data_IF_754093629116
#
_entry.id   IF_754093629116
#
_cell.length_a   1.000
_cell.length_b   1.000
_cell.length_c   1.000
_cell.angle_alpha   90.00
_cell.angle_beta   90.00
_cell.angle_gamma   90.00
#
_symmetry.space_group_name_H-M   'P 1'
#
loop_
_entity.id
_entity.type
_entity.pdbx_description
1 polymer ?
#
# COMPACT_ATOMS: atom_id res chain seq x y z
N UNK A 1 6.43 -20.55 -28.00
CA UNK A 1 5.89 -19.66 -27.01
C UNK A 1 6.54 -19.30 -25.63
N UNK A 2 6.19 -18.25 -25.19
CA UNK A 2 7.06 -17.58 -24.53
C UNK A 2 6.54 -17.62 -23.15
N UNK A 3 6.65 -18.02 -22.16
CA UNK A 3 6.08 -18.15 -20.34
C UNK A 3 6.01 -16.66 -20.46
N UNK A 4 4.67 -15.99 -20.49
CA UNK A 4 4.90 -14.81 -19.80
C UNK A 4 5.02 -15.09 -18.27
N UNK A 5 6.28 -14.13 -18.01
CA UNK A 5 6.73 -14.84 -16.34
C UNK A 5 5.75 -14.06 -15.53
N UNK A 6 4.95 -14.76 -14.90
CA UNK A 6 3.76 -14.11 -13.39
C UNK A 6 4.82 -13.47 -12.93
N UNK A 7 5.01 -12.24 -12.48
CA UNK A 7 5.52 -11.18 -11.69
C UNK A 7 5.39 -12.06 -9.89
N UNK A 8 5.75 -12.43 -9.22
CA UNK A 8 5.78 -12.62 -7.81
C UNK A 8 5.18 -11.35 -6.98
N UNK A 9 5.23 -11.53 -5.99
CA UNK A 9 5.02 -10.71 -5.12
C UNK A 9 6.17 -9.88 -3.85
N UNK A 10 7.68 -10.78 -4.36
CA UNK A 10 8.55 -10.45 -4.06
C UNK A 10 9.25 -9.51 -5.28
N UNK A 11 8.91 -9.81 -6.57
CA UNK A 11 9.10 -8.91 -7.64
C UNK A 11 9.09 -7.66 -7.38
N UNK A 12 7.28 -7.35 -7.31
CA UNK A 12 7.21 -5.84 -6.93
C UNK A 12 7.73 -5.35 -5.58
N UNK A 13 7.96 -5.95 -4.20
CA UNK A 13 8.59 -5.66 -3.48
C UNK A 13 9.68 -5.03 -3.50
N UNK A 14 10.82 -5.89 -4.69
CA UNK A 14 12.06 -5.32 -4.89
C UNK A 14 12.00 -3.95 -6.03
N UNK A 15 11.29 -3.88 -6.66
CA UNK A 15 10.90 -2.89 -7.30
C UNK A 15 10.54 -1.94 -6.62
N UNK A 16 9.67 -1.77 -5.68
CA UNK A 16 9.39 -0.50 -5.10
C UNK A 16 10.39 0.03 -4.02
N UNK A 17 11.13 -1.16 -3.49
CA UNK A 17 12.03 -0.93 -2.48
C UNK A 17 13.31 -0.56 -3.46
N UNK A 18 13.47 -1.18 -4.25
CA UNK A 18 14.85 -0.06 -4.94
C UNK A 18 14.75 1.12 -5.47
N UNK A 19 13.92 1.49 -6.09
CA UNK A 19 12.77 2.85 -6.18
C UNK A 19 13.04 3.85 -5.11
N UNK A 20 12.27 3.46 -4.21
CA UNK A 20 12.42 3.94 -2.93
C UNK A 20 13.92 4.20 -2.16
N UNK A 21 14.76 3.70 -2.13
CA UNK A 21 16.44 3.77 -1.64
C UNK A 21 16.61 4.68 -2.98
N UNK A 22 16.59 4.76 -3.76
CA UNK A 22 17.21 5.11 -4.56
C UNK A 22 16.90 6.54 -5.70
N UNK A 23 15.65 6.74 -4.68
CA UNK A 23 14.99 8.19 -4.84
C UNK A 23 14.10 9.23 -3.67
N UNK A 24 14.16 8.36 -2.56
CA UNK A 24 13.68 8.65 -1.41
C UNK A 24 14.33 8.71 0.17
N UNK A 25 15.48 7.69 -0.03
CA UNK A 25 16.29 7.31 1.24
C UNK A 25 17.02 7.91 2.05
N UNK A 26 17.31 9.44 1.27
CA UNK A 26 18.10 10.72 1.93
C UNK A 26 17.17 11.78 1.37
N UNK A 27 15.92 11.70 1.34
CA UNK A 27 15.39 13.30 0.55
C UNK A 27 14.46 13.23 1.78
N UNK A 28 14.25 14.54 2.23
CA UNK A 28 13.27 15.24 2.56
C UNK A 28 11.30 15.29 2.25
N UNK A 29 10.77 14.23 2.80
CA UNK A 29 9.81 13.77 2.45
C UNK A 29 8.56 14.20 1.69
N UNK A 30 8.86 15.29 0.99
CA UNK A 30 8.10 15.78 0.21
C UNK A 30 8.42 16.46 -1.21
N UNK A 31 9.77 16.33 -1.60
CA UNK A 31 10.11 17.23 -2.51
C UNK A 31 10.15 16.17 -4.05
N UNK A 32 9.72 15.13 -3.80
CA UNK A 32 9.10 13.86 -5.27
C UNK A 32 7.90 13.22 -5.37
N UNK A 33 7.17 14.21 -5.97
CA UNK A 33 5.87 13.92 -6.35
C UNK A 33 5.60 12.87 -6.83
N UNK A 34 5.85 12.52 -8.61
CA UNK A 34 5.77 11.38 -9.05
C UNK A 34 6.33 10.03 -8.25
N UNK A 35 7.60 10.77 -7.69
CA UNK A 35 8.69 9.06 -7.74
C UNK A 35 7.78 8.22 -6.35
N UNK A 36 6.79 8.88 -5.54
CA UNK A 36 5.97 8.13 -4.47
C UNK A 36 4.96 7.66 -5.13
N UNK A 37 4.18 7.97 -5.99
CA UNK A 37 3.43 7.20 -6.78
C UNK A 37 4.04 5.66 -7.35
N UNK A 38 4.89 5.70 -8.08
CA UNK A 38 6.21 4.63 -8.46
C UNK A 38 5.86 3.21 -7.77
N UNK A 39 6.23 3.88 -6.68
CA UNK A 39 7.34 3.34 -5.34
C UNK A 39 5.80 2.46 -4.42
N UNK A 40 5.22 3.59 -4.11
CA UNK A 40 3.67 3.07 -3.90
C UNK A 40 2.74 1.94 -4.48
N UNK A 41 2.86 2.43 -5.63
CA UNK A 41 1.41 0.90 -6.54
C UNK A 41 2.46 0.06 -6.55
N UNK A 42 3.69 -0.30 -6.78
CA UNK A 42 4.73 -1.32 -6.80
C UNK A 42 4.17 -2.08 -5.26
N UNK A 43 4.57 -1.62 -4.47
CA UNK A 43 4.41 -2.02 -2.82
C UNK A 43 2.87 -2.33 -2.60
N UNK A 44 1.89 -1.59 -3.46
CA UNK A 44 0.20 -2.03 -3.41
C UNK A 44 0.37 -3.35 -4.17
N UNK A 45 1.21 -3.59 -5.19
CA UNK A 45 0.73 -4.88 -5.89
C UNK A 45 1.48 -6.01 -5.13
N UNK A 46 2.63 -5.86 -4.09
CA UNK A 46 2.94 -7.00 -3.46
C UNK A 46 1.97 -7.09 -2.13
N UNK A 47 1.56 -6.18 -1.43
CA UNK A 47 0.15 -6.49 -1.02
C UNK A 47 -0.57 -7.40 -1.67
N UNK A 48 -1.06 -6.87 -2.39
CA UNK A 48 -2.53 -7.35 -2.60
C UNK A 48 -2.27 -8.74 -3.44
N UNK A 49 -0.84 -8.91 -3.73
CA UNK A 49 -0.66 -10.22 -4.21
C UNK A 49 -0.69 -11.13 -2.62
N UNK A 50 0.08 -10.85 -1.88
CA UNK A 50 -0.22 -11.54 -0.36
C UNK A 50 -0.71 -11.73 0.10
N UNK A 51 -2.13 -10.53 0.37
CA UNK A 51 -3.32 -11.01 1.04
C UNK A 51 -4.25 -11.71 -0.08
N UNK A 52 -4.51 -11.53 -1.52
CA UNK A 52 -4.77 -12.64 -2.44
C UNK A 52 -4.53 -14.00 -2.29
N UNK A 53 -3.31 -14.23 -2.49
CA UNK A 53 -2.59 -15.76 -1.54
C UNK A 53 -3.12 -16.02 -0.28
N UNK A 54 -3.31 -15.51 0.84
CA UNK A 54 -3.97 -15.55 1.98
C UNK A 54 -5.32 -15.90 2.00
N UNK A 55 -6.04 -15.66 0.79
CA UNK A 55 -7.85 -15.81 0.56
C UNK A 55 -8.08 -14.70 1.33
N UNK A 56 -8.04 -13.17 1.30
CA UNK A 56 -8.27 -12.06 1.67
C UNK A 56 -8.87 -11.26 0.09
N UNK A 57 -10.19 -10.86 -0.04
CA UNK A 57 -10.62 -10.30 -1.32
C UNK A 57 -10.42 -8.70 -1.15
N UNK A 58 -9.05 -8.69 -1.83
CA UNK A 58 -8.45 -7.29 -2.09
C UNK A 58 -8.40 -7.01 -3.60
N UNK A 59 -7.92 -5.59 -3.86
CA UNK A 59 -7.57 -5.49 -5.17
C UNK A 59 -6.77 -3.98 -5.24
N UNK A 60 -5.76 -4.00 -6.18
CA UNK A 60 -5.45 -2.42 -6.71
C UNK A 60 -6.03 -1.40 -6.44
N UNK A 61 -6.64 -0.52 -6.46
CA UNK A 61 -7.48 0.47 -6.78
C UNK A 61 -6.95 1.47 -7.37
N UNK A 62 -7.70 1.84 -8.95
CA UNK A 62 -7.83 2.68 -9.80
C UNK A 62 -8.72 3.70 -9.59
N UNK A 63 -8.72 4.99 -9.66
CA UNK A 63 -7.19 5.51 -9.66
C UNK A 63 -6.09 5.49 -8.46
N UNK A 64 -4.93 6.05 -8.33
CA UNK A 64 -4.45 6.74 -7.25
C UNK A 64 -5.03 7.54 -6.72
N UNK A 65 -4.64 7.50 -5.13
CA UNK A 65 -5.63 8.46 -3.83
C UNK A 65 -5.09 9.23 -3.21
N UNK A 66 -5.34 10.22 -3.06
CA UNK A 66 -5.18 11.62 -2.02
C UNK A 66 -5.41 11.51 -0.70
N UNK A 67 -5.01 12.20 0.52
CA UNK A 67 -5.09 11.44 1.45
C UNK A 67 -5.25 13.02 2.06
N UNK A 68 -6.10 13.62 2.32
CA UNK A 68 -6.55 14.77 3.42
C UNK A 68 -5.34 15.16 4.56
N UNK A 69 -4.82 16.31 3.96
CA UNK A 69 -3.61 17.06 4.46
C UNK A 69 -2.41 16.72 3.93
N UNK A 70 -2.61 16.20 2.41
CA UNK A 70 -1.26 15.43 2.25
C UNK A 70 -1.53 15.96 0.10
N UNK A 71 -2.19 17.12 0.22
CA UNK A 71 -3.34 17.14 -0.36
C UNK A 71 -2.04 17.30 -2.13
N UNK A 72 -0.81 17.34 -1.84
CA UNK A 72 -0.08 17.37 -2.94
C UNK A 72 0.14 16.10 -3.60
N UNK A 73 0.03 15.02 -2.87
CA UNK A 73 0.61 13.67 -3.03
C UNK A 73 -0.52 12.81 -3.29
N UNK A 74 -0.12 11.56 -3.84
CA UNK A 74 -1.14 10.79 -4.48
C UNK A 74 -0.33 9.13 -3.98
N UNK A 75 -0.71 8.24 -4.07
CA UNK A 75 -0.29 6.89 -3.15
C UNK A 75 -1.36 5.67 -4.61
N UNK A 76 -0.88 5.01 -4.63
CA UNK A 76 -1.03 3.62 -5.23
C UNK A 76 -1.93 3.38 -4.02
N UNK A 77 -3.61 2.27 -4.01
CA UNK A 77 -4.07 1.85 -3.07
C UNK A 77 -4.44 0.55 -2.98
N UNK A 78 -4.53 -0.15 -2.29
CA UNK A 78 -6.05 -1.39 -2.22
C UNK A 78 -7.37 -0.69 -1.97
N UNK A 79 -8.02 -1.46 -2.75
CA UNK A 79 -9.42 -1.71 -2.50
C UNK A 79 -9.97 -2.93 -1.89
N UNK A 80 -10.53 -2.76 -0.52
CA UNK A 80 -11.02 -4.39 0.03
C UNK A 80 -12.67 -4.02 0.83
N UNK A 81 -12.95 -5.14 1.91
CA UNK A 81 -14.05 -4.98 2.45
C UNK A 81 -13.02 -5.60 4.25
N UNK A 82 -14.08 -4.22 4.93
CA UNK A 82 -13.84 -4.52 6.33
C UNK A 82 -15.21 -3.96 7.38
N UNK A 83 -15.65 -5.16 7.54
CA UNK A 83 -16.81 -5.08 8.65
C UNK A 83 -17.71 -4.89 7.89
N UNK A 84 -17.67 -5.64 6.76
CA UNK A 84 -19.08 -5.14 5.36
C UNK A 84 -18.72 -4.07 4.76
N UNK A 85 -17.98 -3.23 5.05
CA UNK A 85 -17.89 -1.83 4.77
C UNK A 85 -17.03 -1.85 3.30
N UNK A 86 -17.12 -1.03 2.15
CA UNK A 86 -15.83 -1.19 1.37
C UNK A 86 -14.79 -0.04 2.22
N UNK A 87 -13.38 -0.18 1.64
CA UNK A 87 -12.49 0.64 2.46
C UNK A 87 -11.68 0.34 1.29
N UNK A 88 -10.99 1.50 0.86
CA UNK A 88 -9.47 1.94 0.91
C UNK A 88 -8.83 2.04 1.94
N UNK A 89 -7.05 1.45 1.22
CA UNK A 89 -5.90 1.82 1.88
C UNK A 89 -4.59 2.39 1.05
N UNK A 90 -4.73 3.25 0.96
CA UNK A 90 -3.30 4.03 0.34
C UNK A 90 -2.13 4.01 1.16
N UNK A 91 -1.11 3.25 0.42
CA UNK A 91 0.59 2.77 1.03
C UNK A 91 1.35 4.09 0.75
N UNK A 92 1.80 4.36 1.28
CA UNK A 92 2.85 5.35 1.76
C UNK A 92 3.92 4.66 2.64
N UNK A 93 4.99 3.99 1.06
CA UNK A 93 6.82 4.14 1.49
C UNK A 93 6.77 4.51 1.98
N UNK A 94 7.86 3.76 3.47
CA UNK A 94 8.69 4.41 4.60
C UNK A 94 7.88 4.36 5.62
N UNK A 95 6.26 4.28 5.78
CA UNK A 95 5.24 5.27 6.68
C UNK A 95 4.99 3.88 7.24
N UNK A 96 5.43 3.63 8.76
CA UNK A 96 4.72 1.97 9.41
C UNK A 96 2.95 2.44 10.05
N UNK A 97 2.43 3.68 10.10
CA UNK A 97 1.35 3.38 10.18
C UNK A 97 0.53 3.31 8.80
N UNK A 98 -0.39 2.34 9.03
CA UNK A 98 -1.50 2.17 7.43
C UNK A 98 -2.97 2.48 8.02
N UNK A 99 -3.30 3.79 6.89
CA UNK A 99 -4.53 4.44 7.20
C UNK A 99 -5.49 3.47 6.89
N UNK A 100 -6.92 3.05 6.89
CA UNK A 100 -7.78 2.38 5.78
C UNK A 100 -8.80 3.23 6.18
N UNK A 101 -9.36 3.76 4.93
CA UNK A 101 -10.18 4.54 4.85
C UNK A 101 -11.85 4.08 4.12
N UNK A 102 -13.02 4.60 4.36
CA UNK A 102 -14.09 4.45 3.90
C UNK A 102 -13.74 5.01 2.44
N UNK A 103 -13.99 4.12 1.21
CA UNK A 103 -14.09 3.85 0.14
C UNK A 103 -15.17 5.26 -0.05
N UNK A 104 -14.86 6.25 -1.26
CA UNK A 104 -15.59 7.55 -1.71
C UNK A 104 -14.94 7.78 -3.00
N UNK A 105 -15.68 8.78 -3.40
CA UNK A 105 -15.78 8.65 -5.24
C UNK A 105 -14.95 9.56 -5.40
N UNK A 106 -14.08 8.93 -6.79
CA UNK A 106 -12.90 9.67 -7.06
C UNK A 106 -11.65 9.50 -6.78
N UNK A 107 -10.91 10.06 -7.01
CA UNK A 107 -9.18 10.14 -6.48
C UNK A 107 -9.11 10.30 -4.72
N UNK A 108 -9.97 11.00 -4.22
CA UNK A 108 -9.62 11.06 -2.85
C UNK A 108 -10.48 10.40 -1.77
N UNK A 109 -10.13 9.92 -0.75
CA UNK A 109 -10.38 8.49 -0.04
C UNK A 109 -11.22 9.45 0.88
N UNK A 110 -11.81 8.89 1.63
CA UNK A 110 -13.36 8.95 3.01
C UNK A 110 -12.65 8.91 4.46
N UNK A 111 -13.47 9.34 5.18
CA UNK A 111 -13.11 9.19 6.73
C UNK A 111 -12.27 7.88 6.79
N UNK A 112 -11.33 7.84 7.83
CA UNK A 112 -10.12 7.25 8.33
C UNK A 112 -11.65 6.48 9.17
N UNK A 113 -11.83 4.83 9.11
CA UNK A 113 -12.34 3.50 9.50
C UNK A 113 -11.36 3.18 10.66
N UNK A 114 -9.91 2.84 10.24
CA UNK A 114 -9.23 2.62 11.75
C UNK A 114 -7.78 3.01 11.31
N UNK A 115 -6.41 2.72 12.13
CA UNK A 115 -5.41 2.80 11.71
C UNK A 115 -4.67 1.53 12.38
N UNK A 116 -3.96 0.77 11.59
CA UNK A 116 -2.87 -0.26 11.89
C UNK A 116 -1.63 -0.23 11.82
N UNK A 117 -0.88 -0.57 12.85
CA UNK A 117 0.60 0.04 13.12
C UNK A 117 1.50 -1.05 12.58
N UNK A 118 2.28 -1.22 11.81
CA UNK A 118 3.79 -2.33 11.62
C UNK A 118 4.59 -1.77 12.99
N UNK A 119 4.87 -3.15 13.32
CA UNK A 119 6.07 -2.62 14.91
C UNK A 119 6.96 -2.20 14.25
N UNK A 120 7.99 -1.52 15.53
CA UNK A 120 8.97 -1.27 14.68
C UNK A 120 9.97 -2.14 14.49
N UNK A 121 10.07 -2.95 15.17
CA UNK A 121 10.87 -4.53 15.03
C UNK A 121 11.12 -4.89 13.47
N UNK A 122 10.06 -4.41 12.79
CA UNK A 122 9.56 -4.76 11.52
C UNK A 122 10.35 -3.95 10.51
N UNK A 123 10.44 -2.92 10.65
CA UNK A 123 10.42 -1.45 10.22
C UNK A 123 12.52 -1.51 9.92
N UNK A 124 12.58 -1.80 8.62
CA UNK A 124 13.99 -1.90 8.29
C UNK A 124 14.90 -0.72 8.29
N UNK A 125 16.36 -0.78 7.74
CA UNK A 125 17.05 0.52 8.19
C UNK A 125 17.05 1.53 7.11
N UNK A 126 16.88 2.41 7.06
CA UNK A 126 16.16 3.44 6.26
C UNK A 126 14.79 3.59 5.99
N UNK A 127 14.08 3.42 7.12
CA UNK A 127 12.53 3.30 7.08
C UNK A 127 11.46 2.36 6.80
N UNK A 128 12.22 1.51 5.40
CA UNK A 128 11.45 0.53 4.43
C UNK A 128 10.91 0.19 5.52
N UNK A 129 8.91 -0.48 5.01
CA UNK A 129 8.49 -1.22 5.77
C UNK A 129 7.92 -2.37 4.73
N UNK A 130 8.51 -3.46 5.15
CA UNK A 130 8.11 -4.85 4.21
C UNK A 130 6.80 -4.80 4.01
N UNK A 131 6.31 -5.66 2.66
CA UNK A 131 5.19 -6.10 2.07
C UNK A 131 4.78 -6.75 2.61
N UNK A 132 5.43 -8.01 3.27
CA UNK A 132 5.01 -9.07 3.84
C UNK A 132 3.87 -8.12 5.81
N UNK A 133 4.79 -7.30 6.31
CA UNK A 133 4.60 -6.69 7.47
C UNK A 133 3.53 -6.02 7.49
N UNK A 134 3.27 -5.41 5.99
CA UNK A 134 2.08 -4.50 6.08
C UNK A 134 0.88 -5.67 6.26
N UNK A 135 0.96 -6.40 4.97
CA UNK A 135 -0.10 -7.56 4.40
C UNK A 135 -0.62 -8.69 5.96
N UNK A 136 0.42 -8.55 6.81
CA UNK A 136 0.45 -9.74 7.89
C UNK A 136 -1.09 -8.31 9.33
N UNK A 137 -0.58 -7.20 9.53
CA UNK A 137 -1.26 -6.18 9.92
C UNK A 137 -2.39 -5.71 9.15
N UNK A 138 -2.81 -6.32 7.76
CA UNK A 138 -3.94 -5.95 6.78
C UNK A 138 -5.31 -7.01 6.79
N UNK A 139 -4.05 -8.10 7.32
CA UNK A 139 -4.92 -9.47 7.04
C UNK A 139 -6.22 -9.49 8.36
N UNK A 140 -5.71 -8.95 9.38
CA UNK A 140 -6.55 -9.06 10.40
C UNK A 140 -7.22 -8.10 10.92
N UNK A 141 -7.68 -7.11 9.70
CA UNK A 141 -8.93 -5.94 9.95
C UNK A 141 -9.51 -6.41 8.56
N UNK A 142 -9.06 -6.73 7.32
CA UNK A 142 -9.89 -6.80 5.72
C UNK A 142 -10.09 -8.58 6.12
N UNK A 143 -11.61 -8.67 6.09
CA UNK A 143 -12.33 -9.85 5.62
C UNK A 143 -12.79 -9.97 4.43
N UNK A 144 -13.16 -11.23 4.07
CA UNK A 144 -13.68 -11.97 3.18
C UNK A 144 -15.28 -11.17 2.96
N UNK A 145 -15.83 -10.48 2.38
CA UNK A 145 -16.70 -10.56 2.04
C UNK A 145 -17.53 -11.83 2.27
N UNK A 146 -18.66 -12.10 3.55
CA UNK A 146 -19.74 -13.43 3.24
C UNK A 146 -20.63 -13.56 2.63
#
# INVERSE_FOLDING_TARGET
MAATATMTAEDFEKGARDFFVRHCGDIPRYEKYGTMIVASVELVKAVVQLLTDAGVEVQLADPVRSVPGEDHLQYGALAGNHAGRPVVVPLVPGFPEVRVFAAAEGTAVGEVVTVVTVPADRVERGGWVPAAAIAEQLRTILSTAA
#
